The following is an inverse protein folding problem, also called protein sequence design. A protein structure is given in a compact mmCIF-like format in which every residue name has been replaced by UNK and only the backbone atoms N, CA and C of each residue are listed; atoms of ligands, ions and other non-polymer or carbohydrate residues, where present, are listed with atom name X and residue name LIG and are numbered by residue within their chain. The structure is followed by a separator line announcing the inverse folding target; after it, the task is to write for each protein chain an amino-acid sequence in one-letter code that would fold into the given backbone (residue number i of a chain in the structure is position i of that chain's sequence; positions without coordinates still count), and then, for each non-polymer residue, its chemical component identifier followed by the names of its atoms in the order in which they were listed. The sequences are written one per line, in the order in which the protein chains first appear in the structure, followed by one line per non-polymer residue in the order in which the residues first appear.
data_IF_584676946939
#
_entry.id   IF_584676946939
#
_cell.length_a   1.000
_cell.length_b   1.000
_cell.length_c   1.000
_cell.angle_alpha   90.00
_cell.angle_beta   90.00
_cell.angle_gamma   90.00
#
_symmetry.space_group_name_H-M   'P 1'
#
loop_
_entity.id
_entity.type
_entity.pdbx_description
1 polymer ?
#
# COMPACT_ATOMS: atom_id res chain seq x y z
N UNK A 1 32.18 9.05 51.83
CA UNK A 1 30.70 9.54 51.49
C UNK A 1 30.04 8.56 52.66
N UNK A 2 29.31 9.59 52.95
CA UNK A 2 28.03 9.03 54.51
C UNK A 2 26.96 8.45 53.84
N UNK A 3 26.40 7.81 55.08
CA UNK A 3 25.31 6.84 54.61
C UNK A 3 24.15 7.60 54.28
N UNK A 4 23.69 9.11 54.59
CA UNK A 4 22.87 9.81 54.02
C UNK A 4 23.16 9.90 52.77
N UNK A 5 24.11 10.34 52.41
CA UNK A 5 24.32 10.57 51.08
C UNK A 5 24.38 9.64 50.01
N UNK A 6 24.44 8.28 50.05
CA UNK A 6 24.18 6.75 49.38
C UNK A 6 22.95 6.97 49.73
N UNK A 7 22.25 6.84 50.21
CA UNK A 7 20.51 7.27 50.64
C UNK A 7 19.65 8.08 49.56
N UNK A 8 20.00 9.26 50.10
CA UNK A 8 20.11 10.04 48.94
C UNK A 8 20.33 9.99 47.19
N UNK A 9 21.17 9.19 46.61
CA UNK A 9 21.65 8.59 45.64
C UNK A 9 21.05 7.41 44.70
N UNK A 10 20.67 6.71 45.74
CA UNK A 10 19.79 5.54 45.83
C UNK A 10 18.24 6.36 45.33
N UNK A 11 17.48 7.36 46.29
CA UNK A 11 16.16 7.65 45.82
C UNK A 11 16.11 8.11 44.45
N UNK A 12 17.51 8.96 44.33
CA UNK A 12 17.05 9.84 43.11
C UNK A 12 17.36 8.97 42.15
N UNK A 13 17.97 7.89 42.02
CA UNK A 13 17.72 6.72 41.16
C UNK A 13 16.42 5.89 41.02
N UNK A 14 15.94 5.94 42.43
CA UNK A 14 14.16 5.45 41.93
C UNK A 14 13.41 6.22 41.38
N UNK A 15 13.60 7.81 41.16
CA UNK A 15 12.74 8.79 40.84
C UNK A 15 13.41 9.22 39.39
N UNK A 16 14.22 8.68 38.87
CA UNK A 16 14.05 8.46 37.35
C UNK A 16 13.17 8.09 36.63
N UNK A 17 12.20 9.09 36.05
CA UNK A 17 11.33 8.31 34.69
C UNK A 17 11.80 6.93 34.21
N UNK A 18 11.10 5.98 33.90
CA UNK A 18 11.93 5.01 32.79
C UNK A 18 12.48 5.90 32.04
N UNK A 19 13.55 5.81 31.21
CA UNK A 19 13.72 6.81 29.87
C UNK A 19 12.86 5.57 28.83
N UNK A 20 11.98 5.86 28.28
CA UNK A 20 10.53 5.05 27.52
C UNK A 20 11.45 5.10 26.39
N UNK A 21 12.75 4.88 25.69
CA UNK A 21 13.04 4.69 24.52
C UNK A 21 11.82 4.33 23.71
N UNK A 22 11.36 4.76 22.48
CA UNK A 22 9.91 4.72 22.00
C UNK A 22 11.23 3.17 20.60
N UNK A 23 9.85 2.43 21.15
CA UNK A 23 10.26 1.58 20.25
C UNK A 23 9.90 1.50 18.83
N UNK A 24 10.85 2.10 18.07
CA UNK A 24 10.37 2.32 16.57
C UNK A 24 10.22 0.90 16.19
N UNK A 25 8.92 1.24 15.43
CA UNK A 25 8.10 -0.15 14.65
C UNK A 25 9.13 -1.49 14.08
N UNK A 26 9.36 -2.47 14.11
CA UNK A 26 10.47 -2.71 13.40
C UNK A 26 9.96 -3.35 12.40
N UNK A 27 10.27 -2.73 10.94
CA UNK A 27 9.90 -3.49 9.70
C UNK A 27 10.54 -4.58 9.40
N UNK A 28 9.69 -5.58 9.25
CA UNK A 28 10.48 -7.06 8.39
C UNK A 28 10.14 -7.19 7.57
N UNK A 29 10.02 -6.49 6.32
CA UNK A 29 9.45 -6.75 4.84
C UNK A 29 10.51 -6.91 4.24
N UNK A 30 11.21 -6.34 3.04
CA UNK A 30 12.07 -5.88 1.99
C UNK A 30 12.34 -4.52 1.84
N UNK A 31 11.19 -4.01 1.92
CA UNK A 31 11.43 -2.63 2.34
C UNK A 31 10.43 -1.82 3.03
N UNK A 32 10.79 -0.91 3.82
CA UNK A 32 9.93 0.32 4.42
C UNK A 32 8.76 1.23 3.29
N UNK A 33 7.41 1.49 3.79
CA UNK A 33 6.71 2.53 2.97
C UNK A 33 8.00 3.69 2.93
N UNK A 34 8.08 4.15 1.46
CA UNK A 34 9.48 5.00 1.14
C UNK A 34 8.30 5.98 0.47
N UNK A 35 8.94 7.63 0.23
CA UNK A 35 8.09 8.56 0.38
C UNK A 35 8.78 8.55 -1.47
N UNK A 36 8.52 8.57 -2.35
CA UNK A 36 8.59 7.93 -3.89
C UNK A 36 8.08 9.75 -4.88
N UNK A 37 7.07 10.23 -4.06
CA UNK A 37 7.02 11.67 -4.55
C UNK A 37 6.50 12.45 -3.60
N UNK A 38 6.61 13.81 -3.89
CA UNK A 38 6.49 15.35 -3.46
C UNK A 38 6.93 16.18 -3.61
N UNK A 39 5.66 17.21 -3.48
CA UNK A 39 5.93 18.16 -4.57
C UNK A 39 4.57 19.33 -3.97
N UNK A 40 4.71 20.65 -4.25
CA UNK A 40 3.55 21.45 -4.10
C UNK A 40 3.00 22.21 -5.29
N UNK A 41 2.40 21.92 -5.52
CA UNK A 41 1.32 22.54 -6.85
C UNK A 41 0.20 22.64 -6.86
N UNK A 42 0.00 24.01 -8.03
CA UNK A 42 -1.50 23.94 -8.80
C UNK A 42 -2.19 22.72 -9.33
N UNK A 43 -3.20 21.80 -8.93
CA UNK A 43 -3.80 20.91 -9.05
C UNK A 43 -4.05 19.67 -8.21
N UNK A 44 -3.54 18.20 -8.84
CA UNK A 44 -4.17 17.37 -7.73
C UNK A 44 -3.62 15.41 -8.23
N UNK A 45 -4.77 15.04 -7.68
CA UNK A 45 -4.71 13.39 -8.01
C UNK A 45 -5.73 12.53 -8.41
N UNK A 46 -5.67 12.08 -9.64
CA UNK A 46 -6.38 11.08 -9.66
C UNK A 46 -6.22 9.37 -9.35
N UNK A 47 -7.09 8.85 -8.99
CA UNK A 47 -7.20 7.40 -8.52
C UNK A 47 -7.74 6.31 -9.18
N UNK A 48 -7.74 5.76 -9.44
CA UNK A 48 -8.65 4.43 -10.12
C UNK A 48 -8.38 3.09 -9.51
N UNK A 49 -9.02 2.26 -9.05
CA UNK A 49 -8.73 0.66 -8.96
C UNK A 49 -9.61 0.34 -9.94
N UNK A 50 -8.52 -0.89 -10.49
CA UNK A 50 -9.05 -1.99 -11.63
C UNK A 50 -10.14 -2.29 -10.73
N UNK A 51 -11.52 -2.58 -12.28
CA UNK A 51 -12.63 -3.34 -12.40
C UNK A 51 -12.52 -4.53 -11.83
N UNK A 52 -11.67 -5.62 -12.30
CA UNK A 52 -11.30 -6.82 -11.63
C UNK A 52 -11.29 -7.04 -10.33
N UNK A 53 -11.55 -8.31 -9.84
CA UNK A 53 -11.79 -8.67 -8.55
C UNK A 53 -10.33 -9.64 -8.19
N UNK A 54 -10.19 -9.90 -7.14
CA UNK A 54 -9.07 -11.28 -6.98
C UNK A 54 -9.21 -12.89 -7.88
N UNK A 55 -8.00 -12.92 -8.58
CA UNK A 55 -7.83 -13.42 -9.77
C UNK A 55 -7.74 -14.86 -9.69
N UNK A 56 -8.03 -15.37 -8.12
CA UNK A 56 -7.33 -16.54 -8.07
C UNK A 56 -5.97 -17.43 -8.00
N UNK A 57 -5.50 -18.58 -7.89
CA UNK A 57 -3.72 -18.98 -8.19
C UNK A 57 -4.04 -18.47 -9.99
N UNK A 58 -2.75 -17.74 -10.01
CA UNK A 58 -2.83 -17.95 -12.15
C UNK A 58 -1.29 -19.03 -11.89
N UNK A 59 -1.32 -20.38 -12.74
CA UNK A 59 -0.34 -20.26 -13.46
C UNK A 59 0.58 -19.85 -14.43
N UNK A 60 1.47 -20.93 -14.85
CA UNK A 60 2.30 -20.45 -16.14
C UNK A 60 1.30 -20.13 -17.13
N UNK A 61 1.37 -19.28 -17.93
CA UNK A 61 0.47 -18.94 -19.12
C UNK A 61 -0.62 -18.24 -18.65
N UNK A 62 -0.97 -18.52 -17.81
CA UNK A 62 -2.35 -17.81 -17.73
C UNK A 62 -2.31 -16.44 -16.96
N UNK A 63 -3.69 -15.57 -17.03
CA UNK A 63 -3.33 -14.31 -17.36
C UNK A 63 -4.83 -13.65 -16.27
N UNK A 64 -4.48 -12.59 -16.22
CA UNK A 64 -5.51 -11.77 -15.48
C UNK A 64 -5.89 -10.34 -16.11
N UNK A 65 -7.17 -9.82 -16.17
CA UNK A 65 -7.29 -8.71 -17.10
C UNK A 65 -8.08 -8.03 -15.76
N UNK A 66 -7.84 -6.42 -15.64
CA UNK A 66 -8.92 -5.54 -15.44
C UNK A 66 -8.53 -4.28 -16.31
N UNK A 67 -9.63 -2.83 -15.91
CA UNK A 67 -9.48 -2.24 -16.31
C UNK A 67 -9.42 -1.09 -15.46
N UNK A 68 -8.80 -0.04 -15.57
CA UNK A 68 -8.30 1.28 -15.33
C UNK A 68 -8.86 2.66 -15.67
N UNK A 69 -9.13 3.50 -15.05
CA UNK A 69 -9.66 4.48 -15.74
C UNK A 69 -8.67 6.32 -14.92
N UNK A 70 -8.28 6.63 -16.31
CA UNK A 70 -7.49 7.95 -16.13
C UNK A 70 -8.36 9.01 -16.48
N UNK A 71 -9.06 9.54 -15.40
CA UNK A 71 -9.46 10.85 -15.16
C UNK A 71 -9.08 11.82 -14.59
N UNK A 72 -8.11 13.36 -15.49
CA UNK A 72 -7.48 14.29 -15.40
C UNK A 72 -8.04 15.06 -16.09
N UNK A 73 -8.35 16.93 -15.44
CA UNK A 73 -8.90 17.63 -16.65
C UNK A 73 -8.24 17.88 -17.58
N UNK A 74 -8.80 18.19 -18.86
CA UNK A 74 -8.32 18.73 -19.85
C UNK A 74 -6.83 19.83 -19.74
N UNK A 75 -5.46 19.51 -20.66
CA UNK A 75 -4.33 20.13 -20.62
C UNK A 75 -3.52 19.86 -19.22
N UNK A 76 -4.17 19.33 -18.24
CA UNK A 76 -3.30 19.11 -17.01
C UNK A 76 -1.76 18.17 -17.53
N UNK A 77 -1.05 18.61 -16.35
CA UNK A 77 0.09 17.70 -17.09
C UNK A 77 0.72 16.94 -16.00
N UNK A 78 1.04 15.56 -16.33
CA UNK A 78 1.24 14.64 -15.51
C UNK A 78 2.60 14.94 -15.19
N UNK A 79 2.19 15.08 -13.15
CA UNK A 79 3.74 14.95 -12.98
C UNK A 79 4.08 13.68 -12.43
N UNK A 80 3.29 12.77 -11.94
CA UNK A 80 3.85 11.37 -11.14
C UNK A 80 2.51 10.88 -12.01
N UNK A 81 3.18 9.17 -12.04
CA UNK A 81 2.12 8.35 -12.32
C UNK A 81 2.33 6.58 -12.24
N UNK A 82 1.71 6.21 -11.48
CA UNK A 82 2.21 5.07 -11.51
C UNK A 82 0.91 3.52 -11.70
N UNK A 83 1.04 2.68 -12.41
CA UNK A 83 -0.12 1.39 -12.54
C UNK A 83 0.39 0.70 -10.99
N UNK A 84 -0.39 0.21 -10.19
CA UNK A 84 0.42 -0.98 -9.35
C UNK A 84 -0.82 -1.92 -9.35
N UNK A 85 0.07 -3.00 -9.31
CA UNK A 85 0.00 -4.61 -9.09
C UNK A 85 -0.48 -5.12 -7.42
N UNK A 86 -1.10 -5.41 -7.01
CA UNK A 86 -0.89 -5.77 -5.54
C UNK A 86 -1.62 -7.43 -5.72
N UNK A 87 -0.35 -8.27 -5.36
CA UNK A 87 -0.26 -9.73 -5.51
C UNK A 87 -0.05 -10.28 -3.91
N UNK A 88 -0.51 -11.59 -4.61
CA UNK A 88 -0.52 -12.77 -3.00
C UNK A 88 0.21 -14.26 -3.35
N UNK A 89 0.11 -14.80 -2.71
CA UNK A 89 0.68 -16.29 -2.39
C UNK A 89 1.58 -16.44 -3.15
N UNK A 90 2.85 -16.26 -3.74
CA UNK A 90 3.84 -16.17 -4.81
C UNK A 90 4.87 -17.16 -4.19
N UNK A 91 4.64 -18.44 -5.34
CA UNK A 91 5.45 -19.77 -4.93
C UNK A 91 5.94 -20.17 -6.29
N UNK A 92 6.84 -21.46 -5.59
CA UNK A 92 7.51 -22.35 -6.22
C UNK A 92 6.89 -23.30 -5.59
N UNK A 93 6.34 -24.36 -5.44
CA UNK A 93 5.92 -25.41 -5.07
C UNK A 93 5.22 -25.05 -3.59
N UNK A 94 6.24 -25.24 -1.98
CA UNK A 94 5.66 -24.88 -0.95
C UNK A 94 6.37 -23.94 -0.44
N UNK A 95 7.22 -23.34 -1.53
CA UNK A 95 8.65 -22.08 -1.05
C UNK A 95 7.84 -20.84 -2.20
N UNK A 96 7.91 -19.90 -1.00
CA UNK A 96 8.06 -18.34 -1.28
C UNK A 96 8.69 -18.13 -2.37
N UNK A 97 8.07 -17.38 -3.52
CA UNK A 97 9.15 -16.86 -4.59
C UNK A 97 8.65 -15.66 -5.31
N UNK A 98 9.30 -14.74 -5.59
CA UNK A 98 8.90 -13.29 -6.02
C UNK A 98 7.92 -14.09 -7.65
N UNK A 99 6.68 -13.40 -8.09
CA UNK A 99 6.06 -13.53 -8.93
C UNK A 99 6.93 -13.54 -10.51
N UNK A 100 6.79 -14.28 -11.20
CA UNK A 100 7.03 -14.34 -12.74
C UNK A 100 6.29 -13.27 -13.29
N UNK A 101 6.00 -12.15 -13.95
CA UNK A 101 4.93 -11.78 -14.69
C UNK A 101 5.57 -10.63 -15.41
N UNK A 102 4.78 -10.64 -16.63
CA UNK A 102 4.35 -9.93 -17.60
C UNK A 102 3.22 -8.75 -17.43
N UNK A 103 3.25 -7.43 -17.07
CA UNK A 103 1.83 -6.45 -17.55
C UNK A 103 2.26 -5.85 -18.53
N UNK A 104 0.62 -5.73 -19.08
CA UNK A 104 1.10 -4.93 -20.26
C UNK A 104 -0.23 -4.20 -20.71
N UNK A 105 -0.31 -3.03 -20.97
CA UNK A 105 -1.48 -1.96 -21.47
C UNK A 105 -1.82 -2.58 -23.03
N UNK A 106 -3.40 -2.89 -23.18
CA UNK A 106 -4.06 -2.77 -23.89
C UNK A 106 -4.00 -4.42 -24.25
N UNK A 107 -4.34 -5.28 -23.44
CA UNK A 107 -4.83 -7.15 -23.60
C UNK A 107 -3.40 -7.60 -24.09
N UNK A 108 -3.13 -8.74 -24.34
CA UNK A 108 -1.85 -9.57 -24.59
C UNK A 108 -1.09 -9.47 -25.27
N UNK A 109 -1.34 -8.59 -26.61
CA UNK A 109 -0.78 -7.59 -27.51
C UNK A 109 -0.68 -6.13 -27.63
N UNK A 110 -0.75 -6.24 -26.24
CA UNK A 110 -0.31 -4.63 -25.98
C UNK A 110 1.09 -4.17 -25.63
N UNK A 111 0.85 -2.88 -25.01
CA UNK A 111 2.57 -2.36 -24.65
C UNK A 111 3.01 -2.81 -23.56
N UNK A 112 4.08 -3.25 -23.07
CA UNK A 112 4.49 -3.85 -21.83
C UNK A 112 4.86 -3.06 -21.22
N UNK A 113 4.45 -3.01 -19.57
CA UNK A 113 4.98 -1.98 -18.86
C UNK A 113 6.59 -2.08 -18.44
N UNK A 114 6.80 -0.92 -18.02
CA UNK A 114 7.95 -1.12 -17.59
C UNK A 114 7.94 -1.21 -15.70
N UNK A 115 8.30 -2.08 -14.93
CA UNK A 115 8.56 -2.49 -14.07
C UNK A 115 9.35 -1.10 -13.21
N UNK A 116 9.06 -0.65 -12.55
CA UNK A 116 9.51 0.48 -11.86
C UNK A 116 10.31 0.36 -10.20
N UNK A 117 9.15 -0.06 -9.36
CA UNK A 117 9.77 -0.61 -7.96
C UNK A 117 8.98 -2.12 -7.69
N UNK A 118 9.86 -3.09 -7.11
CA UNK A 118 8.95 -4.09 -6.33
C UNK A 118 9.33 -4.14 -4.86
N UNK A 119 7.83 -4.36 -4.23
CA UNK A 119 7.83 -4.45 -2.78
C UNK A 119 7.24 -5.97 -2.16
N UNK A 120 7.62 -6.63 -0.78
CA UNK A 120 6.87 -7.77 -0.55
C UNK A 120 7.48 -7.76 0.62
N UNK A 121 6.61 -8.85 1.64
CA UNK A 121 6.87 -9.10 2.99
C UNK A 121 6.26 -10.10 2.90
N UNK A 122 7.08 -11.23 4.40
CA UNK A 122 6.55 -12.45 4.68
C UNK A 122 6.50 -12.31 5.69
N UNK A 123 6.80 -11.63 6.65
CA UNK A 123 7.05 -11.55 8.10
C UNK A 123 8.18 -12.56 8.44
N UNK A 124 9.19 -12.89 7.93
CA UNK A 124 9.90 -14.21 8.02
C UNK A 124 9.14 -15.38 7.74
N UNK A 125 7.85 -15.42 7.28
CA UNK A 125 7.45 -16.81 7.12
C UNK A 125 7.72 -17.00 5.89
N UNK A 126 8.76 -17.08 4.73
CA UNK A 126 9.16 -17.45 3.66
C UNK A 126 8.61 -18.58 3.12
N UNK A 127 9.38 -19.24 3.91
CA UNK A 127 8.46 -21.20 3.35
C UNK A 127 6.37 -21.24 3.86
N UNK A 128 6.09 -20.46 4.13
CA UNK A 128 4.88 -20.26 4.38
C UNK A 128 4.31 -19.59 3.28
N UNK A 129 3.68 -19.83 1.80
CA UNK A 129 3.38 -18.89 0.81
C UNK A 129 2.32 -18.08 1.28
N UNK A 130 1.43 -18.55 2.36
CA UNK A 130 0.41 -17.44 2.49
C UNK A 130 0.45 -15.97 2.73
N UNK A 131 1.63 -15.70 3.47
CA UNK A 131 2.16 -14.41 3.89
C UNK A 131 3.04 -13.88 2.83
N UNK A 132 3.68 -13.99 1.55
CA UNK A 132 4.46 -14.07 0.38
C UNK A 132 3.53 -13.36 -0.28
N UNK A 133 3.63 -11.75 0.31
CA UNK A 133 2.63 -10.76 -0.31
C UNK A 133 3.62 -9.56 -0.86
N UNK A 134 2.94 -8.81 -2.00
CA UNK A 134 3.39 -7.76 -2.32
C UNK A 134 3.00 -6.86 -3.36
N UNK A 135 3.37 -5.71 -3.66
CA UNK A 135 3.31 -4.40 -4.47
C UNK A 135 4.29 -4.42 -5.75
N UNK A 136 3.89 -4.26 -6.94
CA UNK A 136 4.50 -3.97 -7.80
C UNK A 136 4.11 -2.58 -8.72
N UNK A 137 5.03 -1.77 -8.59
CA UNK A 137 4.83 -0.31 -9.16
C UNK A 137 5.31 0.07 -10.92
N UNK A 138 4.39 -0.04 -12.13
CA UNK A 138 4.83 0.46 -13.08
C UNK A 138 4.49 1.62 -13.70
N UNK A 139 5.63 1.77 -14.36
CA UNK A 139 5.42 3.12 -15.39
C UNK A 139 4.80 3.17 -16.29
N UNK A 140 4.09 4.24 -16.86
CA UNK A 140 2.92 3.97 -17.98
C UNK A 140 3.95 4.76 -18.74
N UNK A 141 4.25 4.07 -20.61
CA UNK A 141 5.08 4.61 -21.13
C UNK A 141 4.43 5.87 -22.16
N UNK A 142 3.12 5.91 -22.18
CA UNK A 142 2.20 6.82 -22.87
C UNK A 142 1.09 7.41 -22.07
N UNK A 143 1.25 9.01 -22.40
CA UNK A 143 -0.23 9.18 -21.85
C UNK A 143 -1.52 9.05 -22.38
N UNK A 144 -2.03 8.01 -21.85
CA UNK A 144 -3.48 7.80 -21.83
C UNK A 144 -4.87 8.07 -21.13
N UNK A 145 -5.71 9.08 -22.02
CA UNK A 145 -6.56 9.46 -21.33
C UNK A 145 -7.95 8.15 -21.45
N UNK A 146 -8.73 8.41 -20.49
CA UNK A 146 -9.70 7.34 -20.71
C UNK A 146 -9.42 6.29 -19.79
N UNK A 147 -10.62 4.80 -20.07
CA UNK A 147 -10.21 3.63 -20.21
C UNK A 147 -9.28 2.92 -20.64
N UNK A 148 -8.54 1.72 -20.18
CA UNK A 148 -7.52 1.74 -20.72
C UNK A 148 -7.25 -0.03 -19.81
N UNK A 149 -7.62 -0.94 -20.63
CA UNK A 149 -7.20 -3.01 -20.08
C UNK A 149 -5.75 -2.77 -19.71
N UNK A 150 -5.43 -3.20 -18.44
CA UNK A 150 -4.33 -4.44 -18.35
C UNK A 150 -4.20 -5.48 -18.08
N UNK A 151 -3.33 -6.50 -18.82
CA UNK A 151 -3.12 -7.85 -19.11
C UNK A 151 -1.96 -8.05 -18.15
N UNK A 152 -2.34 -9.28 -17.04
CA UNK A 152 -1.13 -9.51 -16.46
C UNK A 152 -0.66 -10.98 -16.64
N UNK A 153 -0.16 -11.33 -17.59
CA UNK A 153 0.31 -12.72 -17.42
C UNK A 153 1.62 -14.06 -16.62
N UNK A 154 1.41 -14.14 -16.13
CA UNK A 154 2.23 -15.47 -15.58
C UNK A 154 3.51 -15.75 -16.64
N UNK A 155 4.48 -15.16 -16.46
CA UNK A 155 5.60 -15.74 -17.23
C UNK A 155 6.65 -16.82 -17.21
N UNK A 156 6.11 -17.76 -15.85
CA UNK A 156 7.01 -18.60 -14.75
C UNK A 156 7.43 -19.84 -15.85
N UNK A 157 8.80 -20.10 -15.80
CA UNK A 157 8.78 -21.20 -16.61
C UNK A 157 9.09 -22.64 -15.45
N UNK A 158 8.89 -22.26 -14.62
CA UNK A 158 9.48 -23.59 -12.97
C UNK A 158 7.99 -23.92 -12.65
N UNK A 159 6.60 -23.61 -13.17
CA UNK A 159 5.77 -24.13 -11.97
C UNK A 159 5.39 -22.90 -11.02
N UNK A 160 5.59 -21.50 -10.94
CA UNK A 160 5.75 -20.67 -10.31
C UNK A 160 4.14 -20.46 -10.01
N UNK A 161 3.20 -20.07 -9.31
CA UNK A 161 2.14 -19.18 -9.24
C UNK A 161 1.87 -18.27 -7.99
N UNK A 162 1.09 -17.31 -8.28
CA UNK A 162 0.56 -15.82 -7.89
C UNK A 162 -0.93 -15.58 -7.94
N UNK A 163 -1.24 -14.98 -7.39
CA UNK A 163 -2.49 -14.21 -6.92
C UNK A 163 -2.86 -13.21 -7.23
N UNK A 164 -3.40 -12.16 -8.05
CA UNK A 164 -3.56 -10.75 -8.28
C UNK A 164 -4.90 -10.46 -7.28
N UNK A 165 -4.55 -9.79 -6.46
CA UNK A 165 -5.60 -8.98 -5.45
C UNK A 165 -5.98 -7.69 -5.75
N UNK A 166 -5.70 -6.87 -6.95
CA UNK A 166 -6.15 -6.06 -7.60
C UNK A 166 -5.31 -5.42 -8.18
N UNK A 167 -5.32 -4.45 -9.27
CA UNK A 167 -4.48 -3.44 -9.90
C UNK A 167 -5.43 -2.08 -9.58
N UNK A 168 -4.49 -0.78 -9.23
CA UNK A 168 -4.63 0.62 -9.29
C UNK A 168 -3.72 1.45 -10.06
N UNK A 169 -4.31 2.49 -10.20
CA UNK A 169 -4.04 3.58 -11.25
C UNK A 169 -3.58 4.88 -10.01
N UNK A 170 -2.68 5.22 -9.84
CA UNK A 170 -2.53 6.62 -9.50
C UNK A 170 -1.72 7.65 -10.66
N UNK A 171 -2.59 9.06 -10.61
CA UNK A 171 -1.81 9.87 -11.77
C UNK A 171 -2.03 11.34 -11.06
N UNK A 172 -0.74 12.10 -11.13
CA UNK A 172 -1.03 13.11 -10.17
C UNK A 172 -0.22 13.87 -11.46
N UNK A 173 -1.66 15.03 -11.28
CA UNK A 173 -1.16 16.05 -12.46
C UNK A 173 -1.34 17.86 -11.62
N UNK A 174 -0.68 17.99 -12.26
CA UNK A 174 -0.77 20.19 -12.29
C UNK A 174 -1.72 20.52 -13.28
N UNK A 175 -2.65 21.39 -12.87
CA UNK A 175 -3.43 22.01 -13.63
C UNK A 175 -3.51 23.72 -13.07
N UNK A 176 -2.97 24.89 -14.02
CA UNK A 176 -2.41 26.02 -13.82
C UNK A 176 -4.03 26.67 -13.26
N UNK A 177 -5.11 26.61 -13.12
CA UNK A 177 -6.12 27.10 -12.18
C UNK A 177 -6.76 26.46 -11.32
N UNK A 178 -6.00 24.81 -10.79
CA UNK A 178 -6.13 24.15 -9.70
C UNK A 178 -5.76 25.02 -8.43
N UNK A 179 -6.64 24.34 -7.55
CA UNK A 179 -6.01 24.08 -5.94
C UNK A 179 -4.55 24.24 -5.80
N UNK A 180 -3.83 25.29 -4.72
CA UNK A 180 -2.64 24.82 -4.43
C UNK A 180 -3.11 23.29 -3.85
N UNK A 181 -1.92 22.22 -3.69
CA UNK A 181 -1.94 21.27 -3.35
C UNK A 181 -0.71 20.59 -3.10
N UNK A 182 -0.24 20.67 -1.60
CA UNK A 182 0.91 19.68 -1.08
C UNK A 182 0.87 18.44 -1.21
N UNK A 183 1.58 17.40 -1.98
CA UNK A 183 1.10 15.97 -1.96
C UNK A 183 2.38 15.03 -1.66
N UNK A 184 2.14 14.14 -1.20
CA UNK A 184 2.96 13.03 -0.84
C UNK A 184 2.82 11.68 -1.41
N UNK A 185 3.51 10.94 -1.69
CA UNK A 185 3.32 9.71 -2.21
C UNK A 185 4.40 8.69 -1.58
N UNK A 186 3.55 7.84 -0.52
CA UNK A 186 4.68 6.74 -0.05
C UNK A 186 4.05 5.11 -1.01
N UNK A 187 5.48 4.61 -1.40
CA UNK A 187 5.16 2.91 -1.95
C UNK A 187 6.16 1.93 -0.92
N UNK A 188 5.37 0.85 -1.10
CA UNK A 188 6.07 -0.23 0.02
C UNK A 188 5.06 -1.29 -0.35
N UNK A 189 4.86 -2.59 0.74
CA UNK A 189 4.49 -3.30 0.99
C UNK A 189 4.96 -3.71 2.37
N UNK A 190 3.89 -3.81 3.30
CA UNK A 190 3.58 -3.90 4.76
C UNK A 190 2.51 -5.10 5.19
N UNK A 191 2.95 -6.22 5.05
CA UNK A 191 2.12 -7.24 5.83
C UNK A 191 1.76 -7.02 6.97
N UNK A 192 0.36 -6.24 7.81
CA UNK A 192 -0.02 -6.00 8.86
C UNK A 192 -0.96 -7.22 8.97
N UNK A 193 -0.02 -8.07 10.02
CA UNK A 193 -1.05 -9.13 10.80
C UNK A 193 -0.25 -9.91 11.81
N UNK A 194 -1.70 -9.83 12.48
CA UNK A 194 -1.59 -10.11 14.13
C UNK A 194 -1.67 -11.45 14.83
N UNK A 195 -0.91 -12.27 14.25
CA UNK A 195 -1.10 -14.09 14.42
C UNK A 195 -0.10 -14.42 14.50
N UNK A 196 0.06 -15.87 14.80
CA UNK A 196 1.26 -16.76 14.53
C UNK A 196 2.54 -16.72 15.48
N UNK A 197 2.32 -15.19 16.63
CA UNK A 197 3.40 -15.20 17.48
C UNK A 197 4.12 -13.66 16.60
N UNK A 198 3.05 -13.32 15.79
CA UNK A 198 3.86 -11.50 15.18
C UNK A 198 3.46 -10.67 16.63
N UNK A 199 4.73 -10.03 17.26
CA UNK A 199 3.99 -8.87 18.06
C UNK A 199 3.53 -7.45 17.34
N UNK A 200 2.88 -7.17 18.17
CA UNK A 200 2.13 -6.06 17.67
C UNK A 200 3.42 -4.48 16.77
N UNK A 201 4.25 -4.63 17.46
CA UNK A 201 5.40 -3.87 16.32
C UNK A 201 5.80 -4.55 15.03
N UNK A 202 5.49 -5.34 14.69
CA UNK A 202 5.88 -6.01 13.69
C UNK A 202 4.57 -5.41 12.67
N UNK A 203 3.13 -6.03 13.31
CA UNK A 203 1.58 -5.54 13.07
C UNK A 203 1.55 -4.17 12.56
N UNK A 204 2.43 -3.56 12.97
CA UNK A 204 2.32 -1.95 12.66
C UNK A 204 3.01 -1.04 11.46
N UNK A 205 2.76 -0.45 10.58
CA UNK A 205 3.59 0.22 9.91
C UNK A 205 3.31 1.89 9.88
N UNK A 206 4.76 2.34 10.04
CA UNK A 206 4.65 3.97 10.15
C UNK A 206 4.93 4.95 8.70
N UNK A 207 4.56 5.31 8.35
CA UNK A 207 4.60 6.78 7.32
C UNK A 207 4.48 7.80 7.42
N UNK A 208 5.68 8.43 7.68
CA UNK A 208 6.14 9.73 7.87
C UNK A 208 6.23 10.45 6.51
N UNK A 209 5.14 11.78 6.73
CA UNK A 209 4.90 13.09 5.48
C UNK A 209 5.69 14.15 5.94
N UNK A 210 7.28 13.95 5.86
CA UNK A 210 8.27 15.31 6.07
C UNK A 210 7.52 16.24 5.15
N UNK A 211 7.65 17.72 6.12
CA UNK A 211 7.68 19.16 5.26
C UNK A 211 6.65 19.97 6.46
N UNK A 212 6.86 21.30 5.91
CA UNK A 212 5.76 22.11 6.90
C UNK A 212 5.01 22.25 6.36
N UNK A 213 3.58 21.95 7.01
CA UNK A 213 2.28 22.00 6.73
C UNK A 213 1.90 23.90 7.03
N UNK A 214 1.27 24.90 6.21
CA UNK A 214 0.79 26.24 6.90
C UNK A 214 -0.55 25.66 7.10
N UNK A 215 -1.03 24.86 8.28
CA UNK A 215 -2.23 24.80 9.21
C UNK A 215 -3.44 25.60 8.55
N UNK A 216 -2.94 26.75 9.18
CA UNK A 216 -4.03 27.73 8.62
C UNK A 216 -4.59 28.26 7.38
N UNK A 217 -3.83 27.68 6.43
CA UNK A 217 -4.25 27.79 5.26
C UNK A 217 -4.79 26.73 4.52
N UNK A 218 -4.94 25.19 5.18
CA UNK A 218 -5.48 24.11 5.07
C UNK A 218 -7.24 24.17 4.81
N UNK A 219 -7.48 24.06 3.89
CA UNK A 219 -8.51 23.85 3.98
C UNK A 219 -9.21 22.50 3.69
N UNK A 220 -8.88 21.73 3.30
CA UNK A 220 -9.10 20.12 3.46
C UNK A 220 -7.73 19.30 3.19
N UNK A 221 -7.98 18.02 4.33
CA UNK A 221 -6.68 16.90 3.88
C UNK A 221 -7.09 15.72 3.94
N UNK A 222 -6.84 15.15 2.66
CA UNK A 222 -7.29 13.44 2.33
C UNK A 222 -6.25 13.02 2.62
N UNK A 223 -6.11 11.37 2.73
CA UNK A 223 -5.39 10.42 2.82
C UNK A 223 -6.07 9.32 2.16
N UNK A 224 -5.51 8.80 1.41
CA UNK A 224 -5.58 7.35 0.62
C UNK A 224 -4.93 6.72 0.88
N UNK A 225 -5.42 5.51 1.25
CA UNK A 225 -4.58 4.13 1.75
C UNK A 225 -5.33 2.94 0.84
N UNK A 226 -4.14 2.63 0.28
CA UNK A 226 -4.56 0.60 -0.26
C UNK A 226 -4.14 0.24 0.87
N UNK A 227 -5.16 -0.91 1.05
CA UNK A 227 -4.92 -2.21 2.12
C UNK A 227 -5.82 -3.37 1.33
N UNK A 228 -5.02 -3.83 -0.03
CA UNK A 228 -5.99 -5.14 -0.57
C UNK A 228 -6.24 -5.99 -0.12
N UNK A 229 -5.63 -6.77 1.22
CA UNK A 229 -6.57 -7.55 2.03
C UNK A 229 -7.01 -7.54 3.24
N UNK A 230 -7.29 -5.67 3.05
CA UNK A 230 -7.95 -5.22 4.66
C UNK A 230 -9.50 -5.86 4.61
N UNK A 231 -9.98 -5.64 6.03
CA UNK A 231 -11.40 -5.62 6.07
C UNK A 231 -12.25 -6.68 6.35
N UNK A 232 -10.98 -8.04 7.09
CA UNK A 232 -11.40 -8.52 8.11
C UNK A 232 -11.88 -8.58 9.23
N UNK A 233 -13.09 -7.34 9.97
CA UNK A 233 -13.51 -7.33 11.16
C UNK A 233 -14.29 -8.06 11.06
N UNK A 234 -14.33 -9.32 12.18
CA UNK A 234 -15.10 -9.72 12.60
C UNK A 234 -15.43 -8.91 13.72
N UNK A 235 -17.27 -9.15 13.82
CA UNK A 235 -18.15 -7.82 14.38
C UNK A 235 -17.50 -7.99 16.01
N UNK A 236 -17.20 -8.83 16.39
CA UNK A 236 -16.74 -9.17 17.90
C UNK A 236 -15.28 -8.56 18.26
N UNK A 237 -14.69 -8.37 17.26
CA UNK A 237 -13.22 -7.85 17.43
C UNK A 237 -12.89 -6.41 16.20
N UNK A 238 -13.97 -4.83 17.31
CA UNK A 238 -13.67 -3.61 16.24
C UNK A 238 -12.64 -2.91 16.29
N UNK A 239 -11.34 -3.71 16.68
CA UNK A 239 -10.42 -3.05 17.08
C UNK A 239 -9.15 -3.28 16.05
N UNK A 240 -9.38 -4.61 14.69
CA UNK A 240 -8.77 -5.22 13.75
C UNK A 240 -7.86 -4.71 13.21
N UNK A 241 -8.06 -3.04 12.54
CA UNK A 241 -7.77 -2.41 11.72
C UNK A 241 -7.81 -0.84 12.27
N UNK A 242 -7.05 -0.48 12.83
CA UNK A 242 -6.66 1.05 13.16
C UNK A 242 -5.83 1.80 12.50
N UNK A 243 -6.30 2.85 12.00
CA UNK A 243 -5.37 4.22 11.25
C UNK A 243 -5.13 5.23 12.44
N UNK A 244 -3.98 5.78 13.06
CA UNK A 244 -3.70 6.59 13.45
C UNK A 244 -3.05 7.70 12.75
N UNK A 245 -3.37 9.07 12.90
CA UNK A 245 -2.77 10.01 12.28
C UNK A 245 -2.61 11.22 13.67
N UNK A 246 -0.68 10.95 13.45
CA UNK A 246 -0.31 11.90 14.85
C UNK A 246 0.39 12.75 14.33
N UNK A 247 0.44 13.66 14.80
CA UNK A 247 1.34 14.82 15.02
C UNK A 247 2.65 15.15 15.75
N UNK A 248 3.76 14.90 15.37
CA UNK A 248 4.98 15.00 16.43
C UNK A 248 4.73 16.03 16.97
N UNK A 249 4.91 16.45 18.51
CA UNK A 249 4.67 17.07 19.56
C UNK A 249 3.28 17.28 19.85
N UNK A 250 2.27 16.76 19.46
CA UNK A 250 1.09 17.26 19.75
C UNK A 250 -0.02 15.68 20.09
N UNK A 251 -0.31 15.33 20.83
CA UNK A 251 -1.67 14.50 20.93
C UNK A 251 -2.63 14.77 19.85
N UNK A 252 -3.48 14.14 19.88
CA UNK A 252 -4.95 14.09 18.80
C UNK A 252 -5.12 15.01 18.32
N UNK A 253 -4.93 14.76 16.98
CA UNK A 253 -4.79 16.08 15.48
C UNK A 253 -6.80 16.32 16.22
N UNK A 254 -6.76 17.64 15.95
CA UNK A 254 -8.34 18.32 16.33
C UNK A 254 -9.86 17.52 15.57
N UNK A 255 -10.48 17.39 15.59
CA UNK A 255 -11.71 16.69 14.77
C UNK A 255 -11.57 16.80 13.58
N UNK A 256 -10.87 17.72 13.13
CA UNK A 256 -11.84 18.55 11.72
C UNK A 256 -10.85 17.47 10.68
N UNK A 257 -10.14 16.18 11.04
CA UNK A 257 -9.27 15.50 10.25
C UNK A 257 -9.84 14.01 10.69
N UNK A 258 -10.87 14.00 11.17
CA UNK A 258 -11.87 12.85 11.23
C UNK A 258 -12.41 11.64 10.12
N UNK A 259 -12.71 13.48 9.41
CA UNK A 259 -13.71 12.84 8.29
C UNK A 259 -13.05 12.96 6.92
N UNK A 260 -11.75 13.19 6.69
CA UNK A 260 -11.05 12.74 5.71
C UNK A 260 -10.21 11.52 4.97
N UNK A 261 -10.25 10.51 5.74
CA UNK A 261 -9.86 9.31 5.64
C UNK A 261 -10.79 8.63 5.00
N UNK A 262 -10.37 8.10 3.51
CA UNK A 262 -11.19 7.00 2.95
C UNK A 262 -10.37 5.97 2.71
N UNK A 263 -10.80 4.51 3.40
CA UNK A 263 -10.19 3.35 3.44
C UNK A 263 -11.08 2.88 1.95
N UNK A 264 -9.77 2.78 1.43
CA UNK A 264 -10.52 2.06 0.24
C UNK A 264 -10.21 0.01 0.55
N UNK A 265 -11.32 -0.34 0.60
CA UNK A 265 -11.13 -1.75 1.14
C UNK A 265 -11.98 -2.42 -0.53
N UNK A 266 -11.45 -3.37 -0.95
CA UNK A 266 -11.93 -4.06 -1.95
C UNK A 266 -13.20 -4.92 -0.84
N UNK A 267 -14.55 -4.78 -1.50
CA UNK A 267 -15.31 -5.78 -0.86
C UNK A 267 -15.65 -7.25 -1.53
N UNK A 268 -14.96 -7.87 -0.46
CA UNK A 268 -14.50 -9.63 -0.64
C UNK A 268 -16.39 -9.65 -0.55
N UNK A 269 -17.18 -9.28 -1.59
CA UNK A 269 -18.22 -9.99 -1.65
C UNK A 269 -18.18 -11.94 -1.64
N UNK A 270 -18.34 -12.74 -0.40
CA UNK A 270 -18.28 -13.76 -0.39
C UNK A 270 -19.64 -14.61 -1.49
N UNK A 271 -19.28 -14.70 -2.57
CA UNK A 271 -19.88 -15.18 -3.58
C UNK A 271 -19.56 -16.81 -3.34
N UNK A 272 -20.68 -17.70 -3.91
CA UNK A 272 -20.25 -18.74 -3.78
C UNK A 272 -19.53 -19.27 -5.19
N UNK A 273 -18.70 -20.04 -5.08
CA UNK A 273 -18.18 -20.51 -6.16
C UNK A 273 -19.24 -20.97 -7.44
N UNK A 274 -19.04 -19.66 -8.23
CA UNK A 274 -19.79 -19.85 -9.70
C UNK A 274 -18.53 -20.42 -10.37
N UNK A 275 -18.84 -21.44 -11.35
CA UNK A 275 -18.18 -21.89 -12.08
C UNK A 275 -17.79 -20.55 -13.27
N UNK A 276 -16.22 -20.48 -13.20
CA UNK A 276 -15.64 -19.22 -14.00
C UNK A 276 -16.71 -19.59 -15.55
N UNK A 277 -17.30 -18.05 -15.97
CA UNK A 277 -17.65 -18.30 -17.30
C UNK A 277 -16.23 -17.87 -17.86
N UNK A 278 -16.15 -18.50 -19.27
CA UNK A 278 -15.18 -18.57 -20.32
C UNK A 278 -14.40 -17.34 -20.41
N UNK A 279 -13.55 -17.34 -19.20
CA UNK A 279 -12.53 -16.12 -19.66
C UNK A 279 -11.76 -15.54 -20.86
N UNK A 280 -12.19 -14.59 -21.53
CA UNK A 280 -11.35 -14.57 -22.44
C UNK A 280 -10.34 -14.62 -22.42
N UNK A 281 -9.86 -14.65 -23.64
CA UNK A 281 -8.04 -15.28 -24.13
C UNK A 281 -7.51 -13.60 -24.05
N UNK A 282 -6.14 -13.37 -22.96
CA UNK A 282 -5.46 -12.03 -22.87
C UNK A 282 -4.74 -11.91 -24.41
#
# INVERSE_FOLDING_TARGET
MNSREILLFLLLLLLAPPCTVPVAASYAGDRPLTLVFRDTFPGGFAFSQGDGGYSGSLGPGEAYMASVSRSIPGGALVRFERLYVYWTWSRIDSEAAYPAMEVRMGGRGGVPLTLSARYADSKGFASRNDFFSGTDSYILPVQVSGNFTVCIVNTAGDGRTFAVQGIALLTVYEEPSGEQTALWVAEGADLLYRSYGIPPALATTRVDFPGRVDIPRVRSARLLLVAPSAGFSREDVPEMNILMLNTPGRGDLPPLFRHAVRLLFPRHVRRAPREPPDRPAC
#
